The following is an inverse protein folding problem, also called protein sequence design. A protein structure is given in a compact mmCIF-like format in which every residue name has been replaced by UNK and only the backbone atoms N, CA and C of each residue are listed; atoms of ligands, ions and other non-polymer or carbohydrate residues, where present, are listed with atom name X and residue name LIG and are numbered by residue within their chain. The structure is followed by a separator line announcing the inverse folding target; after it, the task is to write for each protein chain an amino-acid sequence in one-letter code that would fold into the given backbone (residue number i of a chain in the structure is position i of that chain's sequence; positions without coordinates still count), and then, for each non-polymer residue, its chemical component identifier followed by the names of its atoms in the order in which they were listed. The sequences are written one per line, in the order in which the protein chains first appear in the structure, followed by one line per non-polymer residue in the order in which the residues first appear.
data_IF_777497674969
#
_entry.id   IF_777497674969
#
_cell.length_a   1.000
_cell.length_b   1.000
_cell.length_c   1.000
_cell.angle_alpha   90.00
_cell.angle_beta   90.00
_cell.angle_gamma   90.00
#
_symmetry.space_group_name_H-M   'P 1'
#
loop_
_entity.id
_entity.type
_entity.pdbx_description
1 polymer ?
#
# COMPACT_ATOMS: atom_id res chain seq x y z
N UNK A 1 -4.80 39.74 48.65
CA UNK A 1 -3.41 38.96 49.08
C UNK A 1 -3.12 37.98 47.67
N UNK A 2 -2.89 37.83 46.39
CA UNK A 2 -2.95 37.13 45.25
C UNK A 2 -1.81 36.40 45.21
N UNK A 3 -2.56 35.03 46.12
CA UNK A 3 -1.09 33.94 46.50
C UNK A 3 -0.63 33.36 45.01
N UNK A 4 0.39 34.18 44.28
CA UNK A 4 0.88 33.50 43.39
C UNK A 4 1.84 32.10 43.72
N UNK A 5 1.10 31.08 43.30
CA UNK A 5 1.40 29.75 43.47
C UNK A 5 2.44 29.48 42.12
N UNK A 6 3.65 29.41 42.21
CA UNK A 6 4.57 28.96 41.24
C UNK A 6 5.07 27.47 41.28
N UNK A 7 5.05 26.82 39.94
CA UNK A 7 5.34 25.74 39.79
C UNK A 7 6.58 25.38 40.58
N UNK A 8 7.01 24.23 41.04
CA UNK A 8 8.18 24.01 41.57
C UNK A 8 9.26 23.20 40.67
N UNK A 9 10.91 23.49 40.67
CA UNK A 9 11.41 22.49 40.14
C UNK A 9 11.68 21.46 40.14
N UNK A 10 11.57 20.77 40.83
CA UNK A 10 10.80 19.27 41.61
C UNK A 10 9.60 18.94 40.43
N UNK A 11 8.49 19.49 40.83
CA UNK A 11 7.48 18.87 39.67
C UNK A 11 7.41 18.91 38.57
N UNK A 12 8.09 20.02 37.54
CA UNK A 12 8.32 19.79 36.40
C UNK A 12 9.36 18.70 35.97
N UNK A 13 10.62 18.33 36.96
CA UNK A 13 11.31 16.75 36.45
C UNK A 13 10.52 15.90 36.50
N UNK A 14 9.30 15.94 37.66
CA UNK A 14 8.86 14.73 37.88
C UNK A 14 7.73 14.81 36.25
N UNK A 15 7.48 15.20 36.00
CA UNK A 15 6.23 15.79 34.93
C UNK A 15 7.11 15.24 33.48
N UNK A 16 8.72 16.00 33.50
CA UNK A 16 9.40 15.31 32.14
C UNK A 16 9.71 13.75 32.62
N UNK A 17 10.06 13.36 33.65
CA UNK A 17 10.05 11.93 33.97
C UNK A 17 9.06 11.25 33.19
N UNK A 18 7.71 11.42 33.64
CA UNK A 18 6.52 10.73 33.37
C UNK A 18 6.12 10.63 31.56
N UNK A 19 6.23 12.01 31.17
CA UNK A 19 6.46 11.79 29.92
C UNK A 19 7.29 11.32 29.00
N UNK A 20 8.55 11.10 29.18
CA UNK A 20 10.21 10.57 28.74
C UNK A 20 9.51 9.08 28.70
N UNK A 21 8.91 8.23 29.62
CA UNK A 21 8.46 6.69 29.48
C UNK A 21 7.54 6.90 29.27
N UNK A 22 6.71 7.90 28.62
CA UNK A 22 4.86 7.27 27.45
C UNK A 22 5.42 8.01 26.43
N UNK A 23 6.40 8.25 26.09
CA UNK A 23 7.12 8.66 24.64
C UNK A 23 7.71 7.67 24.01
N UNK A 24 7.96 7.14 24.99
CA UNK A 24 8.71 5.65 24.56
C UNK A 24 7.75 4.46 24.04
N UNK A 25 6.93 4.36 24.81
CA UNK A 25 6.14 3.61 24.23
C UNK A 25 5.01 4.14 23.50
N UNK A 26 4.42 5.68 23.15
CA UNK A 26 4.03 5.86 22.32
C UNK A 26 4.62 6.15 20.72
N UNK A 27 5.67 6.15 20.40
CA UNK A 27 6.41 6.13 19.61
C UNK A 27 6.00 5.05 18.44
N UNK A 28 6.56 4.08 18.46
CA UNK A 28 6.71 2.51 18.23
C UNK A 28 5.31 2.13 17.47
N UNK A 29 4.40 2.53 18.45
CA UNK A 29 2.98 2.52 18.68
C UNK A 29 2.12 2.97 17.19
N UNK A 30 2.28 4.38 17.01
CA UNK A 30 2.25 5.55 16.19
C UNK A 30 2.56 4.72 14.33
N UNK A 31 3.76 4.32 14.27
CA UNK A 31 4.82 4.31 13.57
C UNK A 31 3.54 3.10 12.80
N UNK A 32 3.23 2.26 13.62
CA UNK A 32 2.69 1.15 13.21
C UNK A 32 1.16 1.10 12.69
N UNK A 33 0.67 2.05 13.66
CA UNK A 33 -0.60 2.40 13.12
C UNK A 33 -0.76 3.32 11.67
N UNK A 34 -0.09 4.09 11.27
CA UNK A 34 0.32 5.15 9.67
C UNK A 34 0.24 4.23 8.36
N UNK A 35 1.38 2.89 9.14
CA UNK A 35 1.68 1.90 7.85
C UNK A 35 0.24 1.10 7.58
N UNK A 36 -0.16 0.61 8.32
CA UNK A 36 -1.36 -0.18 8.60
C UNK A 36 -2.45 0.78 7.67
N UNK A 37 -2.47 1.94 8.16
CA UNK A 37 -3.84 2.82 7.49
C UNK A 37 -2.92 2.87 5.70
N UNK A 38 -2.13 3.15 5.72
CA UNK A 38 -1.46 3.34 4.43
C UNK A 38 -1.68 1.85 3.59
N UNK A 39 -1.52 0.91 4.02
CA UNK A 39 -2.17 -0.66 3.49
C UNK A 39 -3.03 -0.74 3.25
N UNK A 40 -3.99 -0.03 4.44
CA UNK A 40 -5.50 -0.19 3.75
C UNK A 40 -6.06 1.16 3.00
N UNK A 41 -5.69 2.23 2.66
CA UNK A 41 -6.20 2.67 1.93
C UNK A 41 -5.53 2.45 0.37
N UNK A 42 -4.42 1.88 0.07
CA UNK A 42 -3.88 1.51 -0.86
C UNK A 42 -4.68 0.35 -1.44
N UNK A 43 -5.14 -0.78 -0.30
CA UNK A 43 -6.54 -1.28 -0.94
C UNK A 43 -7.65 -0.93 -1.27
N UNK A 44 -7.81 -0.18 -0.59
CA UNK A 44 -9.32 0.48 -1.44
C UNK A 44 -8.74 1.31 -2.87
N UNK A 45 -7.95 1.63 -3.12
CA UNK A 45 -7.59 2.43 -4.61
C UNK A 45 -7.23 1.01 -5.46
N UNK A 46 -6.86 0.13 -4.88
CA UNK A 46 -6.77 -1.49 -5.44
C UNK A 46 -8.32 -2.46 -6.16
N UNK A 47 -9.15 -1.89 -4.84
CA UNK A 47 -10.73 -2.35 -5.37
C UNK A 47 -11.40 -1.48 -5.93
N UNK A 48 -11.04 -0.14 -6.24
CA UNK A 48 -11.87 0.46 -7.29
C UNK A 48 -10.78 0.04 -8.57
N UNK A 49 -9.69 -0.19 -8.64
CA UNK A 49 -9.21 -0.92 -9.74
C UNK A 49 -9.69 -1.96 -10.35
N UNK A 50 -10.29 -2.87 -9.23
CA UNK A 50 -10.85 -4.07 -9.43
C UNK A 50 -12.02 -4.04 -9.91
N UNK A 51 -13.19 -3.42 -9.77
CA UNK A 51 -14.17 -2.85 -10.17
C UNK A 51 -14.23 -2.10 -11.08
N UNK A 52 -12.80 -1.58 -12.17
CA UNK A 52 -12.82 -0.66 -13.10
C UNK A 52 -12.49 -2.21 -14.12
N UNK A 53 -12.19 -3.01 -13.72
CA UNK A 53 -11.21 -4.26 -14.29
C UNK A 53 -12.77 -5.33 -14.50
N UNK A 54 -13.71 -5.14 -13.89
CA UNK A 54 -14.68 -5.81 -13.50
C UNK A 54 -15.53 -5.57 -14.58
N UNK A 55 -16.26 -4.26 -14.56
CA UNK A 55 -16.58 -3.45 -15.55
C UNK A 55 -16.23 -3.43 -16.92
N UNK A 56 -15.12 -3.36 -17.38
CA UNK A 56 -14.38 -3.71 -18.42
C UNK A 56 -14.49 -4.76 -19.02
N UNK A 57 -14.62 -6.00 -18.05
CA UNK A 57 -14.58 -7.72 -18.71
C UNK A 57 -15.94 -7.90 -19.05
N UNK A 58 -17.17 -7.07 -18.64
CA UNK A 58 -18.32 -6.94 -18.93
C UNK A 58 -18.65 -6.46 -20.13
N UNK A 59 -17.80 -5.49 -20.60
CA UNK A 59 -18.32 -4.65 -21.78
C UNK A 59 -17.64 -5.41 -23.19
N UNK A 60 -16.21 -6.04 -22.61
CA UNK A 60 -15.45 -6.76 -23.74
C UNK A 60 -15.15 -7.76 -23.84
N UNK A 61 -15.88 -8.78 -22.47
CA UNK A 61 -15.39 -10.18 -22.52
C UNK A 61 -14.04 -10.86 -21.98
N UNK A 62 -13.22 -10.00 -21.84
CA UNK A 62 -11.60 -10.02 -21.47
C UNK A 62 -11.21 -8.91 -20.85
N UNK A 63 -10.23 -9.15 -19.57
CA UNK A 63 -9.68 -8.05 -19.46
C UNK A 63 -8.38 -7.49 -19.92
N UNK A 64 -8.20 -8.00 -20.93
CA UNK A 64 -6.68 -7.46 -22.10
C UNK A 64 -7.62 -6.38 -22.44
N UNK A 65 -7.25 -5.32 -23.11
CA UNK A 65 -7.82 -4.17 -24.08
C UNK A 65 -7.25 -4.64 -25.15
N UNK A 66 -6.14 -5.24 -25.66
CA UNK A 66 -5.69 -6.10 -26.46
C UNK A 66 -4.86 -7.43 -26.32
N UNK A 67 -4.50 -7.96 -27.48
CA UNK A 67 -3.87 -9.32 -27.47
C UNK A 67 -2.11 -9.03 -26.35
N UNK A 68 -2.05 -7.45 -26.81
CA UNK A 68 -0.72 -7.55 -25.75
C UNK A 68 -0.54 -6.48 -24.77
N UNK A 69 -1.34 -5.63 -24.44
CA UNK A 69 -1.57 -4.49 -24.27
C UNK A 69 -2.76 -4.63 -22.86
N UNK A 70 -2.63 -3.88 -21.42
CA UNK A 70 -3.68 -3.96 -20.65
C UNK A 70 -4.70 -2.71 -20.64
N UNK A 71 -6.05 -2.54 -20.74
CA UNK A 71 -6.23 -1.27 -19.94
C UNK A 71 -5.57 -0.56 -19.48
N UNK A 72 -6.28 1.13 -19.29
CA UNK A 72 -5.59 1.88 -18.43
C UNK A 72 -6.27 2.00 -17.23
N UNK A 73 -5.59 1.99 -15.98
CA UNK A 73 -6.28 1.92 -14.73
C UNK A 73 -6.82 3.22 -14.40
N UNK A 74 -7.82 3.44 -14.20
CA UNK A 74 -7.97 4.52 -13.39
C UNK A 74 -7.14 5.68 -12.35
N UNK A 75 -7.02 4.59 -11.34
CA UNK A 75 -5.71 4.94 -10.11
C UNK A 75 -4.91 4.46 -10.06
N UNK A 76 -3.68 5.02 -11.07
CA UNK A 76 -2.28 4.60 -11.06
C UNK A 76 -1.00 4.75 -9.97
N UNK A 77 -1.48 5.56 -9.13
CA UNK A 77 -0.73 6.26 -7.88
C UNK A 77 -1.83 5.99 -6.58
N UNK A 78 -1.36 5.75 -5.50
CA UNK A 78 -1.96 5.88 -3.88
C UNK A 78 -1.51 5.56 -3.20
N UNK A 79 -1.14 7.10 -1.97
CA UNK A 79 -0.22 6.88 -0.90
C UNK A 79 1.17 6.58 -0.99
N UNK A 80 1.59 7.09 -1.77
CA UNK A 80 3.13 6.27 -2.30
C UNK A 80 3.31 5.23 -2.87
N UNK A 81 2.35 4.35 -3.58
CA UNK A 81 2.55 3.13 -4.34
C UNK A 81 2.27 3.50 -5.66
N UNK A 82 2.89 3.25 -6.88
CA UNK A 82 2.50 3.18 -7.84
C UNK A 82 1.27 1.78 -7.94
N UNK A 83 0.57 1.34 -8.68
CA UNK A 83 -0.51 0.92 -9.12
C UNK A 83 -0.28 0.14 -10.44
N UNK A 84 0.07 -0.89 -11.16
CA UNK A 84 -0.39 -1.56 -11.86
C UNK A 84 -0.65 -3.00 -12.61
N UNK A 85 -1.51 -3.34 -13.31
CA UNK A 85 -1.11 -5.14 -13.54
C UNK A 85 -0.06 -5.55 -13.57
N UNK A 86 -0.06 -7.14 -13.21
CA UNK A 86 1.31 -7.72 -12.71
C UNK A 86 1.30 -8.60 -13.90
N UNK A 87 2.39 -8.84 -14.86
CA UNK A 87 2.74 -9.81 -15.88
C UNK A 87 2.62 -9.08 -17.25
N UNK A 88 2.82 -9.76 -18.23
CA UNK A 88 2.85 -9.38 -19.18
C UNK A 88 0.63 -9.83 -20.18
N UNK A 89 0.31 -8.70 -20.86
CA UNK A 89 -0.80 -8.83 -21.33
C UNK A 89 -1.07 -9.93 -22.61
N UNK A 90 0.57 -10.08 -22.99
CA UNK A 90 0.56 -11.71 -23.72
C UNK A 90 0.51 -12.58 -23.60
N UNK A 91 -0.31 -13.39 -23.78
CA UNK A 91 -0.59 -15.01 -23.34
C UNK A 91 -1.34 -15.22 -21.75
N UNK A 92 -1.35 -14.02 -21.21
CA UNK A 92 -2.27 -14.07 -20.21
C UNK A 92 -3.72 -14.65 -20.71
N UNK A 93 -4.40 -14.91 -19.13
CA UNK A 93 -5.76 -15.72 -19.59
C UNK A 93 -6.87 -14.67 -19.59
N UNK A 94 -7.69 -14.70 -21.11
CA UNK A 94 -8.57 -13.40 -20.75
C UNK A 94 -9.25 -13.56 -19.39
N UNK A 95 -9.54 -14.06 -18.57
CA UNK A 95 -10.33 -13.95 -16.76
C UNK A 95 -9.82 -14.00 -15.98
N UNK A 96 -8.51 -13.93 -15.83
CA UNK A 96 -7.78 -13.39 -14.75
C UNK A 96 -6.92 -12.49 -14.88
N UNK A 97 -6.75 -11.34 -13.79
CA UNK A 97 -5.71 -10.32 -13.90
C UNK A 97 -5.03 -10.72 -12.66
N UNK A 98 -4.48 -9.72 -12.16
CA UNK A 98 -3.50 -9.43 -11.08
C UNK A 98 -3.12 -7.97 -10.97
N UNK A 99 -3.57 -7.17 -9.72
CA UNK A 99 -3.08 -6.07 -9.42
C UNK A 99 -1.97 -5.98 -9.07
N UNK A 100 -1.12 -4.89 -8.40
CA UNK A 100 0.09 -4.84 -7.85
C UNK A 100 0.13 -3.59 -7.85
N UNK A 101 0.32 -2.95 -6.56
CA UNK A 101 0.97 -1.90 -6.06
C UNK A 101 2.22 -1.70 -5.27
N UNK A 102 3.19 -1.35 -6.05
CA UNK A 102 4.90 -0.81 -5.80
C UNK A 102 5.16 0.41 -4.56
N UNK A 103 5.62 0.58 -3.75
CA UNK A 103 5.74 1.69 -3.20
C UNK A 103 7.00 2.50 -4.06
N UNK A 104 7.09 3.50 -4.34
CA UNK A 104 7.54 5.01 -5.30
C UNK A 104 9.20 4.75 -3.93
N UNK A 105 9.13 4.26 -2.62
CA UNK A 105 10.63 4.55 -2.18
C UNK A 105 10.47 3.04 -1.29
N UNK A 106 11.13 1.99 -2.10
CA UNK A 106 11.55 0.68 -1.49
C UNK A 106 12.11 0.93 -0.21
N UNK A 107 12.94 1.85 -0.05
CA UNK A 107 14.21 1.68 1.44
C UNK A 107 13.24 2.28 2.23
N UNK A 108 12.14 3.14 2.37
CA UNK A 108 11.20 3.41 3.39
C UNK A 108 9.76 2.23 3.58
N UNK A 109 9.73 1.50 2.11
CA UNK A 109 8.38 0.49 2.45
C UNK A 109 8.74 -0.50 1.04
N UNK A 110 9.71 -1.35 1.42
CA UNK A 110 10.20 -2.13 0.84
C UNK A 110 8.78 -3.32 0.35
N UNK A 111 7.29 -3.54 0.97
CA UNK A 111 6.70 -4.25 0.56
C UNK A 111 5.20 -4.22 -0.10
N UNK A 112 5.30 -4.80 -0.75
CA UNK A 112 4.34 -4.83 -2.24
C UNK A 112 2.73 -5.17 -2.01
N UNK A 113 2.08 -5.05 -2.22
CA UNK A 113 0.55 -5.17 -2.00
C UNK A 113 -0.14 -5.80 -3.61
N UNK A 114 -0.92 -7.17 -3.45
CA UNK A 114 -1.42 -7.81 -4.45
C UNK A 114 -2.94 -7.84 -4.62
N UNK A 115 -3.52 -8.11 -5.48
CA UNK A 115 -5.09 -8.63 -5.38
C UNK A 115 -4.87 -9.14 -6.80
N UNK A 116 -5.81 -10.24 -6.41
CA UNK A 116 -6.66 -10.48 -8.11
C UNK A 116 -7.65 -10.61 -8.39
N UNK A 117 -8.29 -11.29 -8.96
CA UNK A 117 -9.76 -11.35 -10.19
C UNK A 117 -10.67 -11.24 -8.73
N UNK A 118 -10.47 -12.17 -7.78
CA UNK A 118 -11.27 -12.46 -6.68
C UNK A 118 -11.16 -11.91 -5.23
N UNK A 119 -10.91 -10.33 -5.68
CA UNK A 119 -10.38 -9.66 -4.04
C UNK A 119 -9.42 -10.34 -3.06
N UNK A 120 -9.08 -10.89 -3.38
CA UNK A 120 -7.75 -11.65 -2.35
C UNK A 120 -6.43 -10.65 -2.63
N UNK A 121 -5.95 -10.30 -1.11
CA UNK A 121 -5.16 -9.32 -1.19
C UNK A 121 -3.70 -10.60 -0.67
N UNK A 122 -2.81 -9.75 -1.30
CA UNK A 122 -1.55 -10.45 -0.71
C UNK A 122 -0.94 -9.44 -0.35
N UNK A 123 0.38 -9.56 0.54
CA UNK A 123 1.23 -8.46 0.96
C UNK A 123 2.49 -9.53 1.00
N UNK A 124 3.71 -8.86 0.13
CA UNK A 124 4.79 -9.65 0.38
C UNK A 124 6.22 -8.59 0.49
N UNK A 125 6.99 -9.44 1.44
CA UNK A 125 7.90 -8.31 2.48
C UNK A 125 9.14 -7.79 0.88
N UNK A 126 9.09 -8.25 -0.27
CA UNK A 126 10.09 -7.59 -0.85
C UNK A 126 9.84 -8.38 -2.55
N UNK A 127 10.15 -7.27 -3.62
CA UNK A 127 10.04 -7.37 -4.93
C UNK A 127 10.70 -6.74 -5.93
N UNK A 128 11.12 -7.54 -7.11
CA UNK A 128 12.42 -6.89 -7.65
C UNK A 128 11.36 -5.33 -8.74
N UNK A 129 9.80 -5.83 -9.14
CA UNK A 129 9.45 -4.28 -9.57
C UNK A 129 9.74 -3.15 -9.19
N UNK A 130 9.66 -2.28 -10.05
CA UNK A 130 9.60 -0.83 -9.69
C UNK A 130 8.78 0.31 -10.27
N UNK A 131 8.76 1.73 -9.73
CA UNK A 131 7.51 2.04 -10.20
C UNK A 131 8.40 2.68 -11.55
N UNK A 132 9.75 3.30 -11.12
CA UNK A 132 10.50 4.26 -12.42
C UNK A 132 11.11 3.41 -13.66
N UNK A 133 10.63 2.00 -13.98
CA UNK A 133 10.80 1.59 -15.51
C UNK A 133 10.37 1.88 -16.50
N UNK A 134 9.24 2.66 -16.46
CA UNK A 134 8.47 3.35 -18.01
C UNK A 134 7.55 2.06 -18.34
N UNK A 135 7.42 1.15 -17.49
CA UNK A 135 6.39 -0.17 -18.37
C UNK A 135 5.17 0.38 -17.84
N UNK A 136 3.96 -0.20 -18.59
CA UNK A 136 2.49 -0.02 -18.34
C UNK A 136 1.88 -1.19 -17.39
N UNK A 137 3.12 -2.61 -17.55
CA UNK A 137 2.82 -3.34 -16.12
C UNK A 137 4.16 -4.21 -15.24
N UNK A 138 3.85 -4.63 -14.00
CA UNK A 138 5.07 -4.84 -13.32
C UNK A 138 5.49 -6.36 -13.72
N UNK A 139 6.87 -6.67 -13.98
CA UNK A 139 7.17 -7.95 -13.87
C UNK A 139 8.62 -7.91 -12.76
N UNK A 140 8.63 -9.32 -12.08
CA UNK A 140 9.71 -9.24 -11.44
C UNK A 140 9.30 -10.78 -10.27
N UNK A 141 10.04 -10.90 -9.85
CA UNK A 141 9.96 -11.75 -8.55
C UNK A 141 9.57 -11.39 -7.23
N UNK A 142 8.65 -12.37 -6.66
CA UNK A 142 8.21 -11.36 -5.21
C UNK A 142 7.90 -12.78 -4.09
N UNK A 143 8.82 -11.87 -2.83
CA UNK A 143 9.40 -13.15 -2.19
C UNK A 143 8.49 -12.76 -0.59
N UNK A 144 8.38 -13.63 0.32
CA UNK A 144 7.72 -13.74 1.33
C UNK A 144 6.24 -13.09 0.95
N UNK A 145 5.17 -13.48 0.16
CA UNK A 145 4.17 -13.16 0.29
C UNK A 145 3.24 -13.96 1.07
N UNK A 146 2.27 -13.12 1.90
CA UNK A 146 1.56 -13.27 2.73
C UNK A 146 -0.04 -13.37 2.17
N UNK A 147 -0.94 -13.75 2.73
CA UNK A 147 -3.01 -13.50 2.66
C UNK A 147 -2.59 -12.32 3.85
N UNK A 148 -3.17 -11.01 2.48
CA UNK A 148 -3.74 -10.07 3.74
C UNK A 148 -5.31 -10.53 4.70
N UNK A 149 -5.02 -11.05 6.17
CA UNK A 149 -6.34 -11.19 6.56
C UNK A 149 -7.43 -10.10 7.49
#
# INVERSE_FOLDING_TARGET
MTDNRGFTLVELISVVLILSVLALIAYPIYSNYIEKARISAVRSALLENAHFMEKFYLQNGTFKQTSTKWPKLPIQEAEGFCIRLNGVARGALDSKFMLKAVAIDKNKEPRIIKMNENLVTFVCKGSTSSCDDGLDYFRGNDKGCTLFK
#
